data_IF_591374730155
#
_entry.id   IF_591374730155
#
_cell.length_a   1.000
_cell.length_b   1.000
_cell.length_c   1.000
_cell.angle_alpha   90.00
_cell.angle_beta   90.00
_cell.angle_gamma   90.00
#
_symmetry.space_group_name_H-M   'P 1'
#
loop_
_entity.id
_entity.type
_entity.pdbx_description
1 polymer ?
#
# COMPACT_ATOMS: atom_id res chain seq x y z
N UNK A 1 -21.59 -45.39 -15.12
CA UNK A 1 -20.17 -45.23 -14.78
C UNK A 1 -19.81 -43.41 -14.57
N UNK A 2 -20.28 -43.24 -15.49
CA UNK A 2 -19.45 -42.19 -15.38
C UNK A 2 -20.37 -40.75 -15.01
N UNK A 3 -21.61 -40.90 -14.73
CA UNK A 3 -22.32 -39.65 -13.91
C UNK A 3 -21.61 -39.57 -12.15
N UNK A 4 -21.21 -41.33 -11.80
CA UNK A 4 -21.13 -41.44 -10.46
C UNK A 4 -19.32 -41.01 -10.19
N UNK A 5 -18.87 -40.69 -11.15
CA UNK A 5 -17.41 -40.03 -11.61
C UNK A 5 -17.27 -38.40 -11.54
N UNK A 6 -18.33 -38.05 -12.22
CA UNK A 6 -18.12 -36.62 -12.34
C UNK A 6 -18.59 -36.18 -10.60
N UNK A 7 -19.90 -36.97 -10.10
CA UNK A 7 -20.43 -36.42 -8.83
C UNK A 7 -19.13 -36.92 -7.92
N UNK A 8 -18.00 -37.85 -8.01
CA UNK A 8 -16.99 -37.83 -6.84
C UNK A 8 -16.21 -36.49 -7.07
N UNK A 9 -15.91 -36.10 -8.67
CA UNK A 9 -14.43 -35.18 -8.83
C UNK A 9 -15.34 -33.59 -8.36
N UNK A 10 -16.72 -33.91 -8.49
CA UNK A 10 -17.49 -32.31 -8.19
C UNK A 10 -17.54 -32.04 -6.51
N UNK A 11 -17.63 -33.05 -5.97
CA UNK A 11 -17.52 -33.87 -4.10
C UNK A 11 -16.04 -33.23 -4.31
N UNK A 12 -15.00 -33.94 -4.34
CA UNK A 12 -13.62 -33.54 -3.83
C UNK A 12 -13.39 -31.90 -4.58
N UNK A 13 -13.62 -31.69 -5.73
CA UNK A 13 -13.67 -30.45 -5.87
C UNK A 13 -14.03 -28.67 -4.89
N UNK A 14 -15.09 -29.38 -4.77
CA UNK A 14 -16.04 -28.43 -3.40
C UNK A 14 -15.21 -28.52 -2.36
N UNK A 15 -14.75 -30.02 -1.68
CA UNK A 15 -14.08 -30.13 -0.68
C UNK A 15 -12.62 -29.37 -0.51
N UNK A 16 -11.79 -29.05 -1.53
CA UNK A 16 -10.56 -28.67 -2.29
C UNK A 16 -10.78 -27.30 -1.96
N UNK A 17 -11.69 -26.78 -2.52
CA UNK A 17 -11.82 -25.09 -2.90
C UNK A 17 -12.62 -24.27 -1.38
N UNK A 18 -13.32 -25.13 -1.17
CA UNK A 18 -14.01 -24.76 0.64
C UNK A 18 -13.73 -24.91 1.55
N UNK A 19 -12.81 -26.11 1.86
CA UNK A 19 -11.95 -26.98 3.05
C UNK A 19 -10.42 -26.47 3.18
N UNK A 20 -10.00 -25.68 1.78
CA UNK A 20 -9.23 -25.12 1.98
C UNK A 20 -9.03 -23.48 3.11
N UNK A 21 -9.30 -22.70 2.49
CA UNK A 21 -9.81 -21.68 3.00
C UNK A 21 -10.82 -21.53 4.65
N UNK A 22 -11.45 -22.80 4.58
CA UNK A 22 -12.11 -23.02 5.93
C UNK A 22 -11.39 -23.66 6.61
N UNK A 23 -10.07 -24.43 6.66
CA UNK A 23 -9.54 -25.04 7.67
C UNK A 23 -8.26 -23.88 8.02
N UNK A 24 -7.72 -22.59 6.89
CA UNK A 24 -6.82 -21.67 7.35
C UNK A 24 -7.90 -20.82 8.11
N UNK A 25 -9.21 -20.23 8.02
CA UNK A 25 -10.00 -19.62 9.00
C UNK A 25 -10.28 -19.73 10.65
N UNK A 26 -10.25 -21.67 10.31
CA UNK A 26 -10.47 -21.97 11.68
C UNK A 26 -9.16 -21.89 12.50
N UNK A 27 -7.97 -22.07 12.10
CA UNK A 27 -6.08 -22.28 12.54
C UNK A 27 -5.88 -20.82 12.98
N UNK A 28 -6.25 -19.90 11.62
CA UNK A 28 -5.65 -18.35 11.86
C UNK A 28 -6.69 -17.45 13.36
N UNK A 29 -5.56 -17.31 14.75
CA UNK A 29 -6.43 -17.07 15.47
C UNK A 29 -7.15 -15.45 15.26
N UNK A 30 -7.86 -15.56 15.62
CA UNK A 30 -8.68 -13.50 15.51
C UNK A 30 -7.98 -12.70 15.75
N UNK A 31 -7.83 -11.56 15.35
CA UNK A 31 -7.22 -10.38 15.31
C UNK A 31 -6.93 -9.88 16.59
N UNK A 32 -8.32 -9.47 17.60
CA UNK A 32 -8.09 -9.33 18.86
C UNK A 32 -7.80 -10.30 19.63
N UNK A 33 -7.29 -11.74 19.84
CA UNK A 33 -6.52 -12.66 20.58
C UNK A 33 -5.26 -11.90 20.04
N UNK A 34 -4.61 -11.82 18.68
CA UNK A 34 -3.51 -11.92 18.19
C UNK A 34 -2.78 -10.57 18.93
N UNK A 35 -3.75 -9.47 19.32
CA UNK A 35 -3.40 -7.75 19.84
C UNK A 35 -2.75 -8.12 21.10
N UNK A 36 -3.96 -9.34 22.07
CA UNK A 36 -3.63 -9.51 23.30
C UNK A 36 -2.36 -10.29 23.31
N UNK A 37 -1.97 -10.65 22.62
CA UNK A 37 -0.23 -11.56 22.70
C UNK A 37 0.31 -10.54 22.15
N UNK A 38 0.07 -9.53 21.93
CA UNK A 38 1.28 -8.28 21.76
C UNK A 38 2.16 -7.87 22.86
N UNK A 39 3.58 -7.38 22.62
CA UNK A 39 3.73 -6.90 24.14
C UNK A 39 3.18 -5.06 23.73
N UNK A 40 3.51 -4.22 25.21
CA UNK A 40 2.85 -3.09 24.98
C UNK A 40 3.14 -2.08 24.08
N UNK A 41 4.04 -1.66 24.02
CA UNK A 41 4.87 -0.83 22.98
C UNK A 41 4.09 -1.19 21.61
N UNK A 42 3.56 -2.38 21.00
CA UNK A 42 3.16 -2.94 19.91
C UNK A 42 1.64 -3.04 19.60
N UNK A 43 1.23 -2.95 21.33
CA UNK A 43 -0.37 -2.34 20.77
C UNK A 43 -0.97 -1.10 20.95
N UNK A 44 -0.24 -0.04 21.66
CA UNK A 44 0.28 1.58 21.64
C UNK A 44 0.41 1.73 20.01
N UNK A 45 0.88 1.45 19.38
CA UNK A 45 1.80 1.29 17.88
C UNK A 45 0.30 1.08 16.94
N UNK A 46 -0.10 -0.06 17.32
CA UNK A 46 -1.26 -0.45 16.34
C UNK A 46 -2.48 0.19 16.77
N UNK A 47 -2.62 0.60 17.50
CA UNK A 47 -4.21 1.46 18.19
C UNK A 47 -3.50 3.16 17.08
N UNK A 48 -2.38 3.86 17.17
CA UNK A 48 -2.21 4.92 16.63
C UNK A 48 -2.02 4.24 15.81
N UNK A 49 -1.70 3.73 14.67
CA UNK A 49 -1.54 3.51 13.43
C UNK A 49 -2.51 2.59 12.55
N UNK A 50 -4.09 2.74 13.69
CA UNK A 50 -5.62 2.44 12.77
C UNK A 50 -6.40 3.39 11.89
N UNK A 51 -6.29 4.43 12.00
CA UNK A 51 -6.78 5.60 11.56
C UNK A 51 -5.73 5.63 9.95
N UNK A 52 -4.50 5.57 10.26
CA UNK A 52 -3.05 5.92 9.03
C UNK A 52 -3.94 4.33 8.08
N UNK A 53 -3.84 3.31 8.66
CA UNK A 53 -4.06 1.85 8.22
C UNK A 53 -5.37 1.87 7.13
N UNK A 54 -6.54 2.77 8.14
CA UNK A 54 -7.98 2.74 7.28
C UNK A 54 -7.60 3.23 6.21
N UNK A 55 -7.07 4.83 6.14
CA UNK A 55 -6.78 6.29 5.19
C UNK A 55 -6.14 5.15 4.13
N UNK A 56 -4.55 4.50 4.53
CA UNK A 56 -4.03 3.91 3.12
C UNK A 56 -4.68 2.80 2.89
N UNK A 57 -5.44 2.11 3.31
CA UNK A 57 -6.51 0.83 2.66
C UNK A 57 -7.46 1.58 1.65
N UNK A 58 -8.46 2.75 2.19
CA UNK A 58 -8.86 3.47 0.98
C UNK A 58 -7.88 4.15 0.38
N UNK A 59 -7.22 4.68 0.30
CA UNK A 59 -6.28 5.18 -1.15
C UNK A 59 -6.06 3.87 -2.27
N UNK A 60 -5.48 2.78 -1.45
CA UNK A 60 -5.42 1.83 -2.02
C UNK A 60 -6.14 1.44 -3.11
N UNK A 61 -7.33 0.91 -2.33
CA UNK A 61 -8.86 0.68 -3.51
C UNK A 61 -9.25 1.45 -3.97
N UNK A 62 -8.73 2.79 -3.96
CA UNK A 62 -9.00 4.02 -4.84
C UNK A 62 -8.01 3.84 -6.04
N UNK A 63 -6.81 3.86 -6.14
CA UNK A 63 -5.91 3.31 -7.16
C UNK A 63 -6.02 2.55 -7.38
N UNK A 64 -6.51 0.96 -7.34
CA UNK A 64 -7.04 -0.16 -7.65
C UNK A 64 -8.40 0.57 -8.43
N UNK A 65 -9.07 0.58 -8.49
CA UNK A 65 -9.81 0.74 -8.79
C UNK A 65 -9.75 2.24 -10.26
N UNK A 66 -9.06 2.88 -9.82
CA UNK A 66 -8.29 3.81 -10.79
C UNK A 66 -7.72 2.71 -12.46
N UNK A 67 -6.43 1.77 -11.54
CA UNK A 67 -5.46 1.31 -12.28
C UNK A 67 -6.47 -0.02 -13.53
N UNK A 68 -7.39 -0.42 -12.78
CA UNK A 68 -8.40 -1.74 -13.46
C UNK A 68 -9.46 -0.47 -14.61
N UNK A 69 -9.15 0.71 -14.39
CA UNK A 69 -10.20 1.14 -15.55
C UNK A 69 -9.33 0.68 -16.72
N UNK A 70 -7.75 0.78 -17.04
CA UNK A 70 -6.93 0.38 -18.16
C UNK A 70 -6.50 -0.80 -18.37
N UNK A 71 -6.60 -1.19 -19.75
CA UNK A 71 -6.61 -2.24 -20.37
C UNK A 71 -5.32 -3.07 -20.05
N UNK A 72 -4.17 -2.19 -19.87
CA UNK A 72 -3.01 -2.40 -19.63
C UNK A 72 -2.89 -3.21 -17.92
N UNK A 73 -1.92 -4.35 -17.84
CA UNK A 73 -1.53 -4.94 -16.50
C UNK A 73 -1.90 -3.85 -15.36
N UNK A 74 -2.25 -4.12 -13.92
CA UNK A 74 -2.37 -3.48 -13.02
C UNK A 74 -0.93 -3.02 -12.68
N UNK A 75 0.64 -3.95 -12.61
CA UNK A 75 1.72 -3.60 -12.00
C UNK A 75 2.43 -2.90 -13.30
N UNK A 76 1.89 -2.90 -14.10
CA UNK A 76 2.25 -1.50 -15.62
C UNK A 76 1.90 -0.45 -15.00
N UNK A 77 0.58 -0.41 -14.94
CA UNK A 77 -0.30 1.20 -14.57
C UNK A 77 0.21 2.05 -13.57
N UNK A 78 0.64 1.11 -12.49
CA UNK A 78 1.65 1.27 -11.31
C UNK A 78 3.04 1.48 -11.18
N UNK A 79 3.94 0.86 -12.07
CA UNK A 79 5.21 0.97 -12.12
C UNK A 79 5.34 2.59 -12.79
N UNK A 80 4.61 2.63 -14.20
CA UNK A 80 4.31 3.99 -15.11
C UNK A 80 4.06 5.37 -14.27
N UNK A 81 2.92 4.89 -12.91
CA UNK A 81 2.50 6.01 -12.14
C UNK A 81 3.85 6.30 -11.19
N UNK A 82 4.78 5.62 -10.27
CA UNK A 82 5.69 5.39 -9.54
C UNK A 82 6.84 6.42 -10.04
N UNK A 83 7.15 5.84 -11.73
CA UNK A 83 8.27 6.45 -12.45
C UNK A 83 7.80 8.14 -12.07
N UNK A 84 6.13 8.36 -12.90
CA UNK A 84 5.82 10.25 -13.36
C UNK A 84 6.00 10.74 -11.49
N UNK A 85 5.39 10.39 -10.48
CA UNK A 85 5.71 10.64 -9.16
C UNK A 85 7.07 11.10 -9.10
N UNK A 86 8.09 9.90 -9.15
CA UNK A 86 9.81 10.15 -8.63
C UNK A 86 9.97 11.40 -9.80
N UNK A 87 9.92 11.24 -11.09
CA UNK A 87 10.31 12.36 -11.85
C UNK A 87 9.42 13.84 -11.62
N UNK A 88 8.40 13.58 -11.21
CA UNK A 88 7.99 15.06 -10.50
C UNK A 88 8.75 15.53 -8.89
N UNK A 89 8.45 14.39 -7.84
CA UNK A 89 9.03 14.86 -6.61
C UNK A 89 10.62 15.07 -6.82
N UNK A 90 11.48 14.63 -8.01
CA UNK A 90 13.19 15.18 -8.33
C UNK A 90 12.94 16.76 -8.88
N UNK A 91 12.12 17.25 -9.96
CA UNK A 91 11.47 18.20 -10.16
C UNK A 91 11.31 18.69 -9.19
N UNK A 92 10.28 19.09 -8.28
CA UNK A 92 10.33 19.52 -7.19
C UNK A 92 11.41 20.31 -6.02
N UNK A 93 12.06 19.03 -5.75
CA UNK A 93 12.92 18.86 -4.95
C UNK A 93 14.19 19.65 -5.51
N UNK A 94 14.34 19.92 -6.85
CA UNK A 94 15.46 20.52 -7.68
C UNK A 94 15.39 22.04 -7.74
N UNK A 95 13.83 22.57 -8.12
CA UNK A 95 13.02 23.94 -7.89
C UNK A 95 13.45 24.63 -6.26
N UNK A 96 12.61 23.65 -5.59
CA UNK A 96 13.28 24.13 -4.25
C UNK A 96 14.82 24.72 -3.54
N UNK A 97 15.89 23.32 -4.05
CA UNK A 97 17.05 23.75 -3.60
C UNK A 97 17.54 24.89 -4.89
N UNK A 98 17.27 25.11 -6.01
CA UNK A 98 17.13 26.24 -6.54
C UNK A 98 17.31 27.62 -5.99
N UNK A 99 16.29 27.53 -5.41
CA UNK A 99 15.08 28.77 -4.90
C UNK A 99 16.04 28.91 -3.61
N UNK A 100 16.34 28.20 -3.11
CA UNK A 100 17.01 28.28 -1.54
C UNK A 100 18.40 28.66 -1.68
N UNK A 101 18.82 28.05 -2.98
CA UNK A 101 20.27 29.17 -3.30
C UNK A 101 20.25 30.25 -3.77
N UNK A 102 19.71 30.96 -4.42
CA UNK A 102 18.84 31.94 -4.64
C UNK A 102 18.57 32.48 -3.41
N UNK A 103 17.97 32.61 -2.45
CA UNK A 103 18.14 33.42 -1.46
C UNK A 103 19.04 33.59 -0.42
N UNK A 104 19.92 32.42 -0.56
CA UNK A 104 21.26 32.35 0.44
C UNK A 104 22.39 33.30 -0.59
N UNK A 105 22.16 33.85 -1.52
CA UNK A 105 23.21 34.40 -2.58
C UNK A 105 22.54 35.61 -2.40
N UNK A 106 21.31 35.92 -2.22
CA UNK A 106 20.47 37.24 -2.29
C UNK A 106 20.98 37.73 -0.11
N UNK A 107 21.07 37.04 0.39
CA UNK A 107 21.57 36.89 1.86
C UNK A 107 22.84 37.94 1.94
N UNK A 108 23.85 36.71 1.13
CA UNK A 108 25.10 37.07 0.82
C UNK A 108 25.51 38.34 0.34
N UNK A 109 25.05 38.60 -0.47
CA UNK A 109 25.01 39.99 -0.95
C UNK A 109 24.73 41.70 -0.43
N UNK A 110 23.68 41.40 0.39
CA UNK A 110 23.03 42.27 1.58
C UNK A 110 24.12 42.32 2.70
N UNK A 111 24.61 41.24 2.77
CA UNK A 111 25.78 41.70 4.15
C UNK A 111 26.75 42.15 3.77
N UNK A 112 27.52 41.87 2.74
CA UNK A 112 28.75 42.72 2.22
C UNK A 112 28.40 43.99 1.70
N UNK A 113 27.22 44.32 0.91
CA UNK A 113 26.66 45.48 1.23
C UNK A 113 25.90 46.46 2.21
N UNK A 114 25.73 46.00 3.31
CA UNK A 114 25.89 46.51 4.42
C UNK A 114 26.81 46.76 5.41
N UNK A 115 28.16 46.85 4.52
CA UNK A 115 29.68 47.17 5.47
C UNK A 115 30.00 48.32 4.71
#
# INVERSE_FOLDING_TARGET
>A
MRPIAYIKMFVAGTVCCVGGPALVYYVTPDPDELFKRYNPELQKKTLEMREVREKRYAEFMGKLREYSKSDKPIWVVAAEEEKKQKIAANAERKRIRDEQERQRQEILEEQLSGK
#
